data_IF_758022845602
#
_entry.id   IF_758022845602
#
_cell.length_a   1.000
_cell.length_b   1.000
_cell.length_c   1.000
_cell.angle_alpha   90.00
_cell.angle_beta   90.00
_cell.angle_gamma   90.00
#
_symmetry.space_group_name_H-M   'P 1'
#
loop_
_entity.id
_entity.type
_entity.pdbx_description
1 polymer ?
#
# COMPACT_ATOMS: atom_id res chain seq x y z
N UNK A 1 29.15 -25.68 -62.28
CA UNK A 1 28.35 -26.18 -61.77
C UNK A 1 28.42 -26.32 -60.49
N UNK A 2 27.76 -25.51 -59.57
CA UNK A 2 28.41 -25.49 -58.13
C UNK A 2 27.70 -27.40 -57.88
N UNK A 3 28.13 -27.55 -56.93
CA UNK A 3 27.72 -28.85 -56.64
C UNK A 3 26.44 -28.45 -55.91
N UNK A 4 25.02 -29.57 -55.64
CA UNK A 4 24.17 -29.41 -55.05
C UNK A 4 24.07 -29.43 -53.57
N UNK A 5 25.14 -29.82 -52.84
CA UNK A 5 25.05 -29.80 -51.23
C UNK A 5 26.10 -28.96 -50.89
N UNK A 6 26.52 -27.63 -51.58
CA UNK A 6 27.13 -26.39 -51.40
C UNK A 6 25.42 -25.05 -51.18
N UNK A 7 24.49 -25.42 -52.22
CA UNK A 7 23.32 -24.91 -51.63
C UNK A 7 22.56 -25.18 -50.36
N UNK A 8 22.40 -26.41 -49.95
CA UNK A 8 21.80 -26.72 -48.85
C UNK A 8 22.34 -26.26 -47.74
N UNK A 9 23.86 -26.82 -47.62
CA UNK A 9 25.04 -25.89 -46.50
C UNK A 9 24.67 -24.73 -46.20
N UNK A 10 24.74 -23.75 -47.15
CA UNK A 10 24.18 -22.22 -46.96
C UNK A 10 22.88 -21.94 -47.18
N UNK A 11 21.81 -22.49 -47.31
CA UNK A 11 20.54 -22.21 -47.00
C UNK A 11 20.44 -22.76 -45.32
N UNK A 12 21.40 -23.79 -44.85
CA UNK A 12 20.93 -23.98 -43.76
C UNK A 12 22.14 -23.33 -42.60
N UNK A 13 22.49 -22.81 -42.75
CA UNK A 13 24.02 -21.83 -42.39
C UNK A 13 22.52 -20.15 -42.05
N UNK A 14 22.01 -20.32 -43.62
CA UNK A 14 21.24 -18.87 -43.55
C UNK A 14 19.62 -18.67 -42.51
N UNK A 15 19.36 -20.12 -42.18
CA UNK A 15 18.52 -20.43 -41.30
C UNK A 15 19.17 -20.06 -40.12
N UNK A 16 20.08 -20.63 -39.76
CA UNK A 16 20.57 -20.85 -38.45
C UNK A 16 21.04 -19.35 -38.12
N UNK A 17 21.55 -18.90 -38.85
CA UNK A 17 22.04 -16.77 -38.93
C UNK A 17 20.76 -16.03 -38.42
N UNK A 18 19.18 -16.64 -39.22
CA UNK A 18 18.19 -16.07 -38.73
C UNK A 18 17.86 -16.24 -37.79
N UNK A 19 17.50 -17.29 -37.22
CA UNK A 19 17.43 -17.97 -35.39
C UNK A 19 18.20 -17.19 -34.94
N UNK A 20 19.44 -16.61 -34.85
CA UNK A 20 19.91 -15.77 -34.57
C UNK A 20 19.68 -14.05 -34.68
N UNK A 21 19.45 -13.89 -35.64
CA UNK A 21 18.63 -12.24 -35.33
C UNK A 21 17.64 -11.95 -35.25
N UNK A 22 16.36 -12.82 -34.74
CA UNK A 22 15.39 -12.85 -34.04
C UNK A 22 15.76 -13.09 -32.30
N UNK A 23 15.57 -12.02 -31.86
CA UNK A 23 16.10 -11.47 -30.60
C UNK A 23 15.53 -13.03 -29.92
N UNK A 24 16.59 -12.95 -28.68
CA UNK A 24 16.34 -13.61 -27.29
C UNK A 24 14.62 -13.05 -27.35
N UNK A 25 13.80 -13.97 -26.66
CA UNK A 25 12.34 -13.73 -25.98
C UNK A 25 13.15 -12.68 -25.11
N UNK A 26 12.83 -11.71 -25.05
CA UNK A 26 13.09 -10.93 -23.44
C UNK A 26 13.02 -11.76 -22.37
N UNK A 27 13.91 -12.58 -21.80
CA UNK A 27 13.84 -13.61 -20.84
C UNK A 27 12.60 -13.06 -19.65
N UNK A 28 12.07 -13.92 -19.99
CA UNK A 28 10.56 -14.13 -18.90
C UNK A 28 11.29 -13.42 -17.75
N UNK A 29 10.99 -12.33 -16.82
CA UNK A 29 11.38 -12.23 -15.20
C UNK A 29 11.20 -13.00 -14.64
N UNK A 30 11.98 -14.38 -14.07
CA UNK A 30 11.93 -15.31 -12.85
C UNK A 30 12.00 -14.47 -11.92
N UNK A 31 10.86 -13.75 -11.20
CA UNK A 31 10.79 -13.20 -10.36
C UNK A 31 11.44 -14.16 -8.59
N UNK A 32 12.53 -13.43 -8.71
CA UNK A 32 13.34 -13.81 -7.24
C UNK A 32 15.04 -14.38 -7.83
N UNK A 33 15.31 -14.76 -9.31
CA UNK A 33 16.54 -15.01 -9.39
C UNK A 33 17.68 -13.26 -8.85
N UNK A 34 17.18 -12.88 -9.36
CA UNK A 34 18.06 -11.52 -9.09
C UNK A 34 17.67 -10.15 -8.14
N UNK A 35 18.46 -9.91 -7.56
CA UNK A 35 18.26 -9.00 -6.15
C UNK A 35 18.89 -7.31 -7.12
N UNK A 36 17.89 -6.43 -7.02
CA UNK A 36 18.83 -5.14 -7.53
C UNK A 36 18.63 -4.35 -6.39
N UNK A 37 19.80 -3.09 -6.37
CA UNK A 37 19.77 -2.51 -5.34
C UNK A 37 19.74 -1.30 -6.07
N UNK A 38 18.95 0.27 -5.81
CA UNK A 38 18.30 1.04 -6.03
C UNK A 38 19.30 2.16 -5.01
N UNK A 39 20.54 2.74 -5.82
CA UNK A 39 21.75 3.94 -5.49
C UNK A 39 21.33 5.18 -5.52
N UNK A 40 20.60 5.66 -4.13
CA UNK A 40 20.63 7.55 -4.29
C UNK A 40 21.86 8.12 -4.81
N UNK A 41 21.40 9.77 -5.08
CA UNK A 41 22.62 10.29 -5.39
C UNK A 41 23.75 10.95 -4.40
N UNK A 42 23.43 10.42 -3.45
CA UNK A 42 24.62 10.47 -2.22
C UNK A 42 25.12 8.83 -2.38
N UNK A 43 25.20 8.23 -2.75
CA UNK A 43 25.70 6.70 -3.28
C UNK A 43 24.75 5.65 -1.98
N UNK A 44 24.24 6.00 -1.14
CA UNK A 44 23.45 4.97 -0.44
C UNK A 44 22.25 4.07 -0.95
N UNK A 45 22.04 3.32 -0.42
CA UNK A 45 21.42 2.51 -0.75
C UNK A 45 19.54 2.85 -0.23
N UNK A 46 18.61 3.20 -1.48
CA UNK A 46 17.48 3.62 -1.01
C UNK A 46 16.38 2.43 -0.68
N UNK A 47 16.62 1.42 -1.90
CA UNK A 47 15.80 0.15 -1.51
C UNK A 47 16.68 -0.86 -2.42
N UNK A 48 16.06 -2.03 -2.39
CA UNK A 48 16.33 -3.11 -3.05
C UNK A 48 14.65 -3.92 -3.32
N UNK A 49 14.87 -4.58 -4.57
CA UNK A 49 13.58 -5.07 -5.14
C UNK A 49 14.51 -6.54 -5.87
N UNK A 50 13.12 -7.84 -5.48
CA UNK A 50 13.34 -8.58 -6.56
C UNK A 50 13.15 -8.19 -8.00
N UNK A 51 13.99 -9.08 -8.69
CA UNK A 51 13.68 -8.13 -10.24
C UNK A 51 14.04 -7.50 -10.81
N UNK A 52 14.44 -7.84 -11.86
CA UNK A 52 15.17 -6.25 -12.81
C UNK A 52 14.62 -4.93 -12.56
N UNK A 53 15.43 -3.64 -12.44
CA UNK A 53 15.26 -2.39 -12.36
C UNK A 53 15.31 -1.28 -13.72
N UNK A 54 14.53 -0.81 -14.38
CA UNK A 54 14.64 -0.19 -15.43
C UNK A 54 14.74 1.31 -15.62
N UNK A 55 15.62 2.01 -16.64
CA UNK A 55 15.79 3.46 -16.51
C UNK A 55 14.13 3.70 -16.58
N UNK A 56 13.84 4.89 -15.88
CA UNK A 56 12.38 5.25 -15.96
C UNK A 56 11.46 4.73 -15.01
N UNK A 57 12.00 3.90 -14.27
CA UNK A 57 11.14 3.33 -12.97
C UNK A 57 11.37 4.72 -11.77
N UNK A 58 10.37 4.17 -10.81
CA UNK A 58 10.21 5.58 -9.98
C UNK A 58 9.96 4.80 -8.57
N UNK A 59 10.67 5.49 -8.13
CA UNK A 59 10.76 5.39 -6.18
C UNK A 59 10.04 6.25 -5.28
N UNK A 60 8.96 5.81 -4.75
CA UNK A 60 8.89 6.74 -3.47
C UNK A 60 8.92 6.40 -2.11
N UNK A 61 10.28 7.19 -1.28
CA UNK A 61 10.61 6.46 -0.07
C UNK A 61 9.07 6.42 0.98
N UNK A 62 9.73 5.58 2.23
CA UNK A 62 8.83 5.76 3.11
C UNK A 62 9.12 7.50 3.63
N UNK A 63 9.85 8.30 3.60
CA UNK A 63 10.09 9.72 4.14
C UNK A 63 9.63 10.69 2.72
N UNK A 64 8.73 9.87 1.86
CA UNK A 64 8.38 11.00 0.82
C UNK A 64 9.52 11.62 -0.29
N UNK A 65 10.54 10.85 0.00
CA UNK A 65 11.53 11.31 -0.99
C UNK A 65 11.50 10.40 -2.49
N UNK A 66 11.41 11.46 -3.65
CA UNK A 66 10.92 10.72 -4.66
C UNK A 66 12.06 10.76 -5.76
N UNK A 67 12.15 9.50 -5.91
CA UNK A 67 13.70 9.25 -7.35
C UNK A 67 13.08 8.67 -8.66
N UNK A 68 13.90 8.82 -9.52
CA UNK A 68 13.94 8.25 -11.15
C UNK A 68 14.89 6.98 -11.05
N UNK A 69 14.86 5.96 -11.53
CA UNK A 69 15.69 5.34 -11.93
C UNK A 69 16.74 6.01 -13.38
N UNK A 70 17.80 6.00 -12.88
CA UNK A 70 18.36 6.90 -14.10
C UNK A 70 19.55 6.20 -14.94
N UNK A 71 19.99 4.99 -14.56
CA UNK A 71 20.74 4.12 -14.90
C UNK A 71 20.59 2.74 -14.46
N UNK A 72 21.31 1.33 -15.10
CA UNK A 72 21.00 0.20 -14.53
C UNK A 72 22.66 -0.70 -14.98
N UNK A 73 23.25 -1.02 -13.81
CA UNK A 73 24.10 -2.22 -14.27
C UNK A 73 23.68 -3.70 -13.92
N UNK A 74 23.39 -4.24 -14.78
CA UNK A 74 22.96 -5.45 -14.83
C UNK A 74 24.02 -6.85 -14.32
N UNK A 75 25.04 -6.42 -14.45
CA UNK A 75 26.40 -7.43 -13.90
C UNK A 75 26.31 -6.69 -12.53
N UNK A 76 26.29 -5.60 -11.98
CA UNK A 76 26.25 -5.41 -10.63
C UNK A 76 24.89 -5.97 -9.64
N UNK A 77 23.72 -5.79 -10.40
CA UNK A 77 22.81 -5.65 -10.11
C UNK A 77 22.27 -4.63 -9.31
N UNK A 78 22.50 -3.40 -9.79
CA UNK A 78 22.08 -1.95 -9.36
C UNK A 78 21.71 -1.13 -10.34
N UNK A 79 20.91 -0.37 -9.93
CA UNK A 79 20.34 1.11 -10.33
C UNK A 79 20.30 2.22 -9.76
N UNK A 80 20.69 3.14 -10.68
CA UNK A 80 21.69 4.58 -9.82
C UNK A 80 19.91 5.53 -9.83
N UNK A 81 19.82 6.38 -8.99
CA UNK A 81 18.57 7.04 -9.22
C UNK A 81 18.84 8.72 -9.06
N UNK A 82 18.36 9.44 -9.69
CA UNK A 82 17.74 10.71 -9.77
C UNK A 82 17.15 11.26 -8.60
N UNK A 83 16.86 11.93 -8.00
CA UNK A 83 16.10 12.81 -6.78
C UNK A 83 15.11 13.37 -7.76
N UNK A 84 13.99 13.70 -7.52
CA UNK A 84 12.96 14.37 -8.25
C UNK A 84 12.28 15.45 -7.47
N UNK A 85 12.21 15.68 -5.73
CA UNK A 85 11.75 16.30 -5.07
C UNK A 85 10.45 15.36 -3.94
N UNK A 86 10.18 15.96 -3.64
CA UNK A 86 9.54 15.07 -2.57
C UNK A 86 8.02 14.71 -3.17
N UNK A 87 7.45 13.90 -2.63
CA UNK A 87 5.85 12.84 -3.21
C UNK A 87 4.81 13.77 -3.15
N UNK A 88 4.65 14.52 -1.86
CA UNK A 88 3.81 15.35 -1.42
C UNK A 88 3.34 16.72 -1.62
N UNK A 89 4.00 17.13 -2.41
CA UNK A 89 3.92 18.53 -2.87
C UNK A 89 2.43 18.82 -4.10
N UNK A 90 1.84 17.47 -4.32
CA UNK A 90 0.78 17.46 -4.90
C UNK A 90 -0.29 16.78 -4.80
N UNK A 91 -0.17 16.57 -3.40
CA UNK A 91 -1.50 16.02 -2.42
C UNK A 91 -2.22 16.81 -1.84
N UNK A 92 -3.68 16.78 -1.98
CA UNK A 92 -4.33 17.59 -1.15
C UNK A 92 -4.15 17.10 0.09
N UNK A 93 -4.43 17.52 1.80
CA UNK A 93 -4.42 16.95 2.64
C UNK A 93 -5.56 16.09 2.51
N UNK A 94 -4.94 15.03 3.15
CA UNK A 94 -5.98 13.64 2.91
C UNK A 94 -7.10 13.90 3.97
N UNK A 95 -7.06 14.78 4.58
CA UNK A 95 -8.23 15.14 5.38
C UNK A 95 -9.46 15.69 4.59
N UNK A 96 -9.17 16.55 3.20
CA UNK A 96 -10.16 17.45 2.35
C UNK A 96 -10.32 16.36 1.21
N UNK A 97 -9.32 15.06 0.95
CA UNK A 97 -10.02 13.81 0.22
C UNK A 97 -10.96 13.37 0.58
N UNK A 98 -11.03 12.77 2.27
CA UNK A 98 -11.77 12.28 2.67
C UNK A 98 -13.34 12.88 2.88
N UNK A 99 -13.54 13.75 3.18
CA UNK A 99 -14.40 14.67 2.89
C UNK A 99 -14.84 14.22 1.55
N UNK A 100 -14.44 14.60 0.50
CA UNK A 100 -14.66 14.54 -0.67
C UNK A 100 -15.23 13.19 -1.14
N UNK A 101 -14.44 11.87 -0.54
CA UNK A 101 -15.09 10.89 -0.43
C UNK A 101 -16.34 10.10 -0.19
N UNK A 102 -16.25 10.67 1.21
CA UNK A 102 -17.63 10.76 2.15
C UNK A 102 -19.15 11.46 1.48
N UNK A 103 -18.88 12.42 0.92
CA UNK A 103 -19.87 13.09 0.08
C UNK A 103 -19.80 12.75 -1.57
N UNK A 104 -18.83 11.85 -2.57
CA UNK A 104 -19.41 10.99 -4.02
C UNK A 104 -20.19 9.46 -3.39
N UNK A 105 -19.99 8.78 -2.39
CA UNK A 105 -20.79 7.80 -2.06
C UNK A 105 -22.22 7.84 -0.96
N UNK A 106 -23.23 7.82 -1.67
CA UNK A 106 -23.89 7.22 -1.17
C UNK A 106 -23.96 5.88 -0.11
N UNK A 107 -24.89 5.53 0.53
CA UNK A 107 -25.54 3.89 1.18
C UNK A 107 -25.18 3.22 0.24
N UNK A 108 -24.41 2.73 -0.68
CA UNK A 108 -24.00 1.99 -1.32
C UNK A 108 -23.39 0.92 -0.91
N UNK A 109 -23.16 -0.17 -1.70
CA UNK A 109 -22.87 -1.52 -1.02
C UNK A 109 -20.80 -1.65 -1.56
N UNK A 110 -20.43 -1.01 -0.11
CA UNK A 110 -18.83 -1.32 -0.37
C UNK A 110 -18.43 -2.22 -0.48
N UNK A 111 -17.54 -2.71 -1.55
CA UNK A 111 -16.66 -3.55 -2.38
C UNK A 111 -15.29 -3.60 -2.62
N UNK A 112 -14.39 -4.26 -2.62
CA UNK A 112 -12.94 -4.91 -2.45
C UNK A 112 -13.10 -5.82 -3.14
N UNK A 113 -12.43 -6.41 -4.11
CA UNK A 113 -11.93 -7.53 -4.93
C UNK A 113 -10.68 -7.60 -4.95
N UNK A 114 -10.29 -9.01 -4.87
CA UNK A 114 -8.59 -9.78 -4.38
C UNK A 114 -8.27 -10.53 -5.17
N UNK A 115 -6.91 -10.88 -5.66
CA UNK A 115 -6.22 -12.15 -6.34
C UNK A 115 -4.86 -12.06 -5.90
N UNK A 116 -4.51 -13.29 -6.38
CA UNK A 116 -3.09 -13.14 -6.12
C UNK A 116 -2.24 -13.55 -7.29
N UNK A 117 -1.82 -12.92 -8.05
CA UNK A 117 -1.15 -13.60 -9.37
C UNK A 117 -0.33 -14.72 -9.39
N UNK A 118 0.80 -14.06 -8.79
CA UNK A 118 1.80 -15.16 -7.98
C UNK A 118 1.05 -16.19 -6.87
N UNK A 119 0.27 -16.98 -7.14
CA UNK A 119 -0.52 -18.10 -6.32
C UNK A 119 0.19 -18.97 -5.58
N UNK A 120 1.60 -18.98 -5.47
CA UNK A 120 2.35 -19.96 -4.98
C UNK A 120 3.28 -19.04 -3.61
N UNK A 121 3.22 -18.35 -3.74
CA UNK A 121 3.86 -17.64 -2.69
C UNK A 121 3.36 -17.78 -1.52
N UNK A 122 4.80 -17.91 -0.58
CA UNK A 122 5.04 -18.30 0.94
C UNK A 122 5.73 -17.94 1.74
N UNK A 123 5.58 -17.91 3.40
CA UNK A 123 6.89 -17.74 4.10
C UNK A 123 7.11 -18.74 5.19
N UNK A 124 8.54 -18.65 4.84
CA UNK A 124 9.78 -19.55 4.96
C UNK A 124 9.39 -19.73 6.11
N UNK A 125 9.40 -18.92 7.59
CA UNK A 125 9.10 -19.36 8.95
C UNK A 125 7.59 -19.79 8.89
N UNK A 126 7.19 -19.38 8.60
CA UNK A 126 5.38 -20.01 8.62
C UNK A 126 5.20 -21.45 7.81
N UNK A 127 5.32 -21.35 6.64
CA UNK A 127 5.18 -22.15 5.95
C UNK A 127 6.05 -23.35 5.32
N UNK A 128 7.05 -22.91 5.81
CA UNK A 128 8.61 -24.17 5.59
C UNK A 128 8.89 -24.03 4.10
N UNK A 129 8.31 -22.95 3.38
CA UNK A 129 9.21 -23.30 1.95
C UNK A 129 8.87 -21.19 1.15
N UNK A 130 9.15 -20.87 0.49
CA UNK A 130 8.84 -19.55 0.21
C UNK A 130 7.82 -19.82 -0.96
N UNK A 131 7.89 -20.92 -1.57
CA UNK A 131 6.65 -21.44 -2.72
C UNK A 131 6.02 -22.66 -2.26
N UNK A 132 4.66 -22.46 -2.60
CA UNK A 132 3.96 -23.88 -2.56
C UNK A 132 2.59 -23.85 -3.75
N UNK A 133 2.59 -24.66 -4.14
CA UNK A 133 1.41 -25.02 -5.37
C UNK A 133 0.15 -25.13 -4.93
N UNK A 134 -0.22 -25.40 -3.63
CA UNK A 134 -1.27 -25.38 -2.70
C UNK A 134 -1.07 -25.46 -1.79
N UNK A 135 -2.30 -24.25 -1.10
CA UNK A 135 -2.40 -23.73 -0.11
C UNK A 135 -1.04 -22.92 0.06
N UNK A 136 -0.96 -22.33 -0.31
CA UNK A 136 0.24 -20.92 -0.46
C UNK A 136 0.19 -19.74 0.41
N UNK A 137 0.85 -19.73 1.76
CA UNK A 137 1.03 -18.48 3.01
C UNK A 137 0.22 -17.41 2.27
N UNK A 138 0.46 -16.68 1.44
CA UNK A 138 -0.32 -15.69 0.91
C UNK A 138 -1.81 -15.37 0.97
N UNK A 139 -2.49 -16.92 0.50
CA UNK A 139 -3.91 -16.86 0.66
C UNK A 139 -4.28 -16.45 1.91
N UNK A 140 -3.39 -16.91 2.80
CA UNK A 140 -4.11 -16.89 4.58
C UNK A 140 -3.87 -15.18 4.61
N UNK A 141 -2.60 -14.74 4.02
CA UNK A 141 -2.65 -12.86 4.36
C UNK A 141 -3.82 -12.47 3.33
N UNK A 142 -4.34 -12.87 2.64
CA UNK A 142 -5.33 -12.44 1.92
C UNK A 142 -6.93 -12.68 2.44
N UNK A 143 -7.12 -13.84 3.07
CA UNK A 143 -7.80 -13.99 4.40
C UNK A 143 -8.41 -12.98 5.47
N UNK A 144 -7.12 -12.46 6.04
CA UNK A 144 -6.75 -12.29 6.90
C UNK A 144 -7.26 -10.49 6.13
N UNK A 145 -6.93 -10.33 4.92
CA UNK A 145 -7.20 -9.04 4.63
C UNK A 145 -8.97 -8.67 4.58
N UNK A 146 -9.46 -9.66 3.67
CA UNK A 146 -10.70 -10.02 3.42
C UNK A 146 -12.01 -9.62 4.96
N UNK A 147 -10.88 -10.84 6.13
CA UNK A 147 -11.42 -10.25 7.37
C UNK A 147 -11.48 -9.44 7.93
N UNK A 148 -10.85 -8.85 7.82
CA UNK A 148 -10.30 -7.40 8.62
C UNK A 148 -11.14 -6.43 7.75
N UNK A 149 -11.63 -6.34 6.29
CA UNK A 149 -12.30 -5.42 5.76
C UNK A 149 -13.82 -5.95 6.12
N UNK A 150 -14.16 -7.31 5.69
CA UNK A 150 -15.62 -7.70 6.44
C UNK A 150 -15.78 -6.83 7.75
N UNK A 151 -15.14 -6.96 8.95
CA UNK A 151 -15.42 -6.36 10.18
C UNK A 151 -15.54 -4.95 10.37
N UNK A 152 -15.11 -4.45 9.33
CA UNK A 152 -15.52 -2.97 9.03
C UNK A 152 -16.87 -2.34 7.94
N UNK A 153 -17.25 -3.53 7.74
CA UNK A 153 -18.61 -3.73 7.11
C UNK A 153 -18.06 -3.13 5.43
N UNK A 154 -17.29 -3.84 4.73
CA UNK A 154 -17.14 -3.68 3.40
C UNK A 154 -16.91 -5.13 2.76
N UNK A 155 -17.86 -5.49 2.22
CA UNK A 155 -17.50 -6.37 1.58
C UNK A 155 -16.48 -7.07 0.38
N UNK A 156 -15.89 -7.87 1.26
CA UNK A 156 -14.59 -8.21 0.44
C UNK A 156 -15.05 -9.56 -0.29
N UNK A 157 -13.97 -9.95 -2.00
CA UNK A 157 -14.68 -10.67 -2.56
C UNK A 157 -13.16 -11.14 -2.94
N UNK A 158 -12.40 -12.74 -2.54
CA UNK A 158 -11.25 -12.68 -2.72
C UNK A 158 -11.16 -14.14 -3.76
N UNK A 159 -10.58 -13.50 -4.97
CA UNK A 159 -10.24 -15.18 -5.56
C UNK A 159 -9.17 -15.94 -5.32
N UNK A 160 -9.15 -17.59 -5.51
CA UNK A 160 -7.91 -18.66 -4.85
C UNK A 160 -7.57 -19.33 -6.08
N UNK A 161 -7.60 -18.67 -7.57
CA UNK A 161 -7.29 -19.46 -8.78
C UNK A 161 -6.13 -19.18 -8.76
N UNK A 162 -5.59 -19.99 -9.32
CA UNK A 162 -4.13 -20.41 -9.32
C UNK A 162 -3.62 -19.88 -10.68
N UNK A 163 -2.45 -18.97 -10.68
CA UNK A 163 -2.16 -18.72 -12.12
C UNK A 163 -0.41 -19.54 -12.69
N UNK A 164 -0.21 -20.82 -12.24
CA UNK A 164 1.03 -21.41 -12.21
C UNK A 164 1.36 -21.57 -13.85
N UNK A 165 2.72 -21.66 -13.71
CA UNK A 165 3.99 -21.66 -12.88
C UNK A 165 4.15 -20.20 -12.60
N UNK A 166 4.87 -19.84 -11.55
CA UNK A 166 5.52 -18.43 -11.12
C UNK A 166 6.49 -18.04 -12.42
N UNK A 167 5.75 -16.83 -13.19
CA UNK A 167 6.82 -16.22 -13.94
C UNK A 167 5.87 -15.21 -14.79
N UNK A 168 6.38 -14.60 -15.17
CA UNK A 168 6.03 -13.08 -15.95
C UNK A 168 4.81 -13.57 -16.79
N UNK A 169 4.12 -14.07 -17.38
CA UNK A 169 2.83 -14.73 -17.76
C UNK A 169 1.59 -15.11 -16.78
N UNK A 170 2.21 -15.20 -15.66
CA UNK A 170 1.24 -15.21 -14.41
C UNK A 170 0.17 -13.98 -14.81
N UNK A 171 0.35 -13.11 -14.82
CA UNK A 171 -0.38 -11.72 -15.06
C UNK A 171 -1.46 -11.73 -16.31
N UNK A 172 -0.40 -12.34 -17.53
CA UNK A 172 -1.63 -12.61 -18.75
C UNK A 172 -2.61 -13.73 -18.17
N UNK A 173 -2.36 -14.92 -17.31
CA UNK A 173 -3.41 -16.25 -16.78
C UNK A 173 -4.08 -15.51 -15.74
N UNK A 174 -3.84 -14.34 -14.93
CA UNK A 174 -4.93 -13.85 -13.76
C UNK A 174 -5.91 -12.57 -14.48
N UNK A 175 -5.56 -12.41 -15.91
CA UNK A 175 -6.41 -11.18 -16.15
C UNK A 175 -7.58 -11.58 -16.52
N UNK A 176 -7.64 -12.84 -16.55
CA UNK A 176 -9.45 -13.55 -16.73
C UNK A 176 -10.07 -12.90 -15.36
N UNK A 177 -9.61 -13.65 -14.37
CA UNK A 177 -10.08 -13.48 -13.11
C UNK A 177 -10.47 -12.06 -12.81
N UNK A 178 -9.24 -10.96 -12.67
CA UNK A 178 -9.47 -9.78 -12.48
C UNK A 178 -10.60 -8.79 -13.42
N UNK A 179 -10.70 -9.51 -14.71
CA UNK A 179 -12.22 -8.89 -15.30
C UNK A 179 -13.23 -9.67 -15.17
N UNK A 180 -12.95 -10.81 -14.08
CA UNK A 180 -14.59 -11.30 -13.74
C UNK A 180 -14.73 -10.83 -12.48
N UNK A 181 -13.62 -10.11 -11.48
CA UNK A 181 -14.16 -10.00 -10.35
C UNK A 181 -14.25 -8.30 -10.59
N UNK A 182 -14.07 -7.18 -11.44
CA UNK A 182 -14.56 -6.36 -12.15
C UNK A 182 -15.85 -5.77 -12.54
N UNK A 183 -16.30 -7.01 -12.99
CA UNK A 183 -17.97 -7.10 -13.05
C UNK A 183 -18.94 -7.08 -12.09
N UNK A 184 -18.54 -7.49 -10.47
CA UNK A 184 -18.73 -7.11 -9.69
C UNK A 184 -19.16 -5.79 -9.36
N UNK A 185 -18.47 -4.62 -9.73
CA UNK A 185 -18.31 -3.31 -9.65
C UNK A 185 -17.80 -2.67 -8.21
N UNK A 186 -16.70 -3.96 -7.54
CA UNK A 186 -15.75 -3.56 -6.77
C UNK A 186 -15.55 -1.99 -7.01
N UNK A 187 -15.16 -0.95 -5.63
CA UNK A 187 -14.42 0.57 -5.78
C UNK A 187 -12.93 0.20 -5.85
N UNK A 188 -12.04 -1.66 -5.84
CA UNK A 188 -10.64 -1.64 -5.68
C UNK A 188 -10.30 -2.83 -6.07
N UNK A 189 -9.26 -3.27 -6.94
CA UNK A 189 -9.16 -4.43 -7.14
C UNK A 189 -7.47 -4.59 -7.09
N UNK A 190 -7.33 -5.60 -5.90
CA UNK A 190 -5.96 -5.62 -5.32
C UNK A 190 -5.39 -7.00 -5.89
N UNK A 191 -4.07 -6.93 -6.60
CA UNK A 191 -3.28 -8.10 -6.23
C UNK A 191 -2.71 -8.44 -4.77
N UNK A 192 -2.65 -9.48 -4.49
CA UNK A 192 -1.80 -9.15 -3.00
C UNK A 192 -0.95 -10.34 -2.95
N UNK A 193 0.64 -9.57 -2.96
CA UNK A 193 2.11 -10.73 -2.80
C UNK A 193 2.63 -10.27 -2.19
N UNK A 194 3.60 -11.49 -1.78
CA UNK A 194 4.80 -10.52 -0.83
C UNK A 194 6.21 -10.49 -1.55
N UNK A 195 7.40 -9.71 -1.34
CA UNK A 195 8.05 -9.15 -1.91
C UNK A 195 9.47 -10.52 -1.85
N UNK A 196 10.56 -10.45 -2.56
CA UNK A 196 11.87 -11.81 -2.43
C UNK A 196 13.10 -10.66 -1.86
N UNK A 197 12.81 -9.87 -1.07
CA UNK A 197 13.45 -9.31 -0.75
C UNK A 197 14.50 -9.45 0.78
N UNK A 198 15.62 -9.07 1.41
CA UNK A 198 15.80 -9.68 2.73
C UNK A 198 14.89 -9.14 3.87
N UNK A 199 14.57 -9.72 4.84
CA UNK A 199 13.49 -9.75 5.58
C UNK A 199 13.93 -8.31 6.64
N UNK A 200 14.74 -7.84 6.62
CA UNK A 200 15.12 -6.31 7.59
C UNK A 200 14.54 -5.22 6.80
N UNK A 201 14.36 -5.63 5.27
CA UNK A 201 13.26 -4.32 4.27
C UNK A 201 12.42 -4.27 4.80
N UNK A 202 11.54 -4.92 5.56
CA UNK A 202 10.00 -4.98 5.98
C UNK A 202 9.75 -5.48 7.26
N UNK A 203 10.78 -5.54 8.34
CA UNK A 203 10.10 -5.27 9.20
C UNK A 203 10.30 -3.75 10.06
N UNK A 204 8.84 -3.87 11.39
CA UNK A 204 8.32 -2.78 11.25
C UNK A 204 7.71 -2.51 12.85
N UNK A 205 7.64 -2.00 13.81
CA UNK A 205 6.71 -1.99 14.46
C UNK A 205 5.31 -0.65 14.66
N UNK A 206 4.17 -0.67 14.90
CA UNK A 206 3.20 -0.16 15.18
C UNK A 206 2.51 -0.22 15.77
N UNK A 207 2.10 0.91 17.19
CA UNK A 207 1.21 0.88 17.60
C UNK A 207 1.53 -0.75 18.92
N UNK A 208 2.83 -0.48 18.54
CA UNK A 208 3.75 -1.51 20.13
C UNK A 208 3.20 -2.61 19.63
N UNK A 209 2.85 -3.59 18.45
CA UNK A 209 2.80 -4.63 17.76
C UNK A 209 4.05 -4.91 16.71
N UNK A 210 4.93 -5.91 16.60
CA UNK A 210 5.96 -6.31 15.80
C UNK A 210 5.04 -7.12 14.52
N UNK A 211 5.12 -6.09 13.15
CA UNK A 211 4.39 -6.42 11.95
C UNK A 211 5.26 -6.29 10.70
N UNK A 212 4.72 -6.96 9.65
CA UNK A 212 5.84 -6.75 8.33
C UNK A 212 5.27 -5.51 7.78
N UNK A 213 6.09 -4.35 7.69
CA UNK A 213 5.33 -3.34 6.51
C UNK A 213 4.63 -3.72 5.06
N UNK A 214 4.02 -2.89 4.67
CA UNK A 214 3.49 -3.21 3.14
C UNK A 214 4.10 -2.54 1.87
N UNK A 215 4.67 -2.47 1.11
CA UNK A 215 4.87 -2.20 -0.44
C UNK A 215 3.78 -2.20 -1.48
N UNK A 216 3.77 -0.72 -1.57
CA UNK A 216 2.69 -0.25 -3.02
C UNK A 216 3.51 -0.35 -4.18
N UNK A 217 2.77 -1.41 -5.28
CA UNK A 217 3.45 -1.55 -6.08
C UNK A 217 2.47 -0.98 -7.42
N UNK A 218 3.23 -0.03 -8.29
CA UNK A 218 2.76 0.00 -9.34
C UNK A 218 2.72 0.18 -10.55
N UNK A 219 2.28 -0.35 -11.51
CA UNK A 219 2.81 -0.37 -13.17
C UNK A 219 2.50 0.63 -13.35
N UNK A 220 3.82 1.18 -14.45
CA UNK A 220 4.17 2.92 -15.48
C UNK A 220 3.76 2.28 -16.99
N UNK A 221 3.55 1.14 -17.32
CA UNK A 221 2.87 1.03 -18.80
C UNK A 221 1.67 1.15 -19.11
N UNK A 222 0.78 1.42 -18.27
CA UNK A 222 -0.50 1.01 -18.33
C UNK A 222 -1.16 2.36 -18.07
N UNK A 223 -2.62 2.70 -19.25
CA UNK A 223 -3.27 3.59 -19.67
C UNK A 223 -3.77 4.35 -17.80
N UNK A 224 -4.10 3.65 -16.72
CA UNK A 224 -4.64 4.28 -15.66
C UNK A 224 -3.48 4.49 -14.46
N UNK A 225 -2.34 4.40 -15.25
CA UNK A 225 -0.90 4.93 -14.30
C UNK A 225 -0.90 5.90 -13.65
N UNK A 226 -1.75 6.88 -13.99
CA UNK A 226 -1.87 8.26 -12.81
C UNK A 226 -2.63 8.09 -11.96
N UNK A 227 -3.88 7.57 -12.55
CA UNK A 227 -4.46 7.19 -11.39
C UNK A 227 -4.20 6.02 -10.29
N UNK A 228 -3.51 4.87 -10.78
CA UNK A 228 -3.26 3.55 -9.66
C UNK A 228 -2.47 4.40 -9.04
N UNK A 229 -1.16 5.36 -9.21
CA UNK A 229 -0.47 6.41 -8.42
C UNK A 229 -1.27 7.08 -7.97
N UNK A 230 -2.04 8.09 -8.41
CA UNK A 230 -2.66 8.83 -7.23
C UNK A 230 -3.47 7.74 -6.16
N UNK A 231 -3.93 6.52 -6.41
CA UNK A 231 -4.46 5.29 -5.42
C UNK A 231 -3.66 5.21 -4.70
N UNK A 232 -2.08 4.90 -4.64
CA UNK A 232 -0.90 4.47 -3.87
C UNK A 232 -0.67 5.72 -3.10
N UNK A 233 -0.11 6.53 -3.53
CA UNK A 233 -0.26 7.78 -2.75
C UNK A 233 -1.07 8.71 -1.67
N UNK A 234 -2.30 7.97 -2.08
CA UNK A 234 -3.67 8.08 -0.97
C UNK A 234 -3.56 7.42 0.21
N UNK A 235 -3.13 5.99 0.03
CA UNK A 235 -3.02 5.03 0.25
C UNK A 235 -1.53 5.36 1.86
N UNK A 236 -0.94 5.77 1.28
CA UNK A 236 0.27 6.17 1.87
C UNK A 236 0.06 7.04 2.77
N UNK A 237 -0.42 8.02 2.26
CA UNK A 237 -0.37 9.65 3.53
C UNK A 237 -1.79 9.13 4.20
N UNK A 238 -2.41 8.47 4.10
CA UNK A 238 -3.45 7.92 5.29
C UNK A 238 -2.94 7.02 6.56
N UNK A 239 -1.75 5.65 5.56
CA UNK A 239 -1.14 5.49 6.56
C UNK A 239 0.24 5.98 7.50
N UNK A 240 0.14 6.82 6.70
CA UNK A 240 1.62 7.71 7.17
C UNK A 240 1.18 8.39 8.29
N UNK A 241 -0.07 9.05 7.82
CA UNK A 241 -0.59 9.85 9.06
C UNK A 241 -1.63 9.33 10.48
N UNK A 242 -2.32 7.73 10.41
CA UNK A 242 -2.61 7.17 11.50
C UNK A 242 -1.25 6.35 11.86
N UNK A 243 -0.81 5.26 11.11
CA UNK A 243 0.41 4.05 10.92
C UNK A 243 1.65 4.29 11.21
N UNK A 244 2.27 5.49 11.25
CA UNK A 244 3.70 5.88 10.76
C UNK A 244 4.64 4.20 10.58
N UNK A 245 5.19 4.13 9.45
CA UNK A 245 6.21 2.95 8.91
C UNK A 245 5.71 1.71 8.63
N UNK A 246 4.12 1.70 8.81
CA UNK A 246 3.36 0.36 7.86
C UNK A 246 3.57 0.42 6.05
N UNK A 247 3.78 1.68 6.03
CA UNK A 247 4.26 1.77 4.34
C UNK A 247 5.51 1.58 4.47
N UNK A 248 5.66 0.55 3.51
CA UNK A 248 7.82 0.50 2.90
C UNK A 248 8.21 2.08 2.15
N UNK A 249 7.50 1.57 1.00
CA UNK A 249 7.50 2.80 -0.25
C UNK A 249 6.20 2.34 -0.90
N UNK A 250 6.87 3.16 -2.68
CA UNK A 250 5.61 2.95 -3.53
C UNK A 250 7.01 2.70 -4.56
N UNK A 251 6.66 1.59 -5.16
CA UNK A 251 7.39 1.37 -6.58
C UNK A 251 7.02 1.41 -7.43
N UNK A 252 7.53 2.75 -8.83
CA UNK A 252 6.73 2.43 -9.82
C UNK A 252 7.27 1.57 -11.00
N UNK A 253 7.14 0.47 -11.17
CA UNK A 253 8.00 -0.29 -12.35
C UNK A 253 7.79 -0.35 -13.87
N UNK A 254 8.14 -0.77 -14.36
CA UNK A 254 7.79 -1.36 -15.81
C UNK A 254 6.94 -2.39 -16.07
N UNK A 255 5.54 -2.11 -16.36
CA UNK A 255 4.81 -3.35 -16.47
C UNK A 255 3.21 -2.72 -16.66
N UNK A 256 2.42 -3.45 -16.87
CA UNK A 256 0.98 -3.21 -16.63
C UNK A 256 0.04 -3.76 -15.35
N UNK A 257 0.73 -4.65 -15.16
CA UNK A 257 0.32 -5.97 -13.14
C UNK A 257 -1.69 -5.89 -13.55
N UNK A 258 -2.22 -5.81 -14.76
CA UNK A 258 -3.54 -6.16 -14.76
C UNK A 258 -3.91 -4.76 -13.99
N UNK A 259 -3.49 -3.78 -14.40
CA UNK A 259 -3.39 -2.45 -13.36
C UNK A 259 -4.17 -1.06 -14.43
N UNK A 260 -4.16 -1.40 -15.16
CA UNK A 260 -4.89 -0.94 -16.92
C UNK A 260 -6.17 -1.42 -16.80
N UNK A 261 -6.69 -2.29 -16.38
CA UNK A 261 -8.06 -3.06 -16.34
C UNK A 261 -8.77 -1.69 -15.47
N UNK A 262 -8.51 -1.09 -13.87
CA UNK A 262 -8.82 -0.11 -12.88
C UNK A 262 -8.18 0.63 -12.70
N UNK A 263 -8.72 1.97 -12.26
CA UNK A 263 -8.04 2.92 -12.12
C UNK A 263 -7.82 2.72 -10.58
N UNK A 264 -8.18 1.82 -9.89
CA UNK A 264 -8.26 1.56 -8.20
C UNK A 264 -7.62 0.39 -8.14
N UNK A 265 -6.46 -0.12 -9.16
CA UNK A 265 -6.16 -1.19 -9.05
C UNK A 265 -4.51 -1.14 -8.80
N UNK A 266 -4.39 -1.65 -7.65
CA UNK A 266 -3.10 -1.80 -7.38
C UNK A 266 -2.37 -3.16 -6.49
N UNK A 267 -1.09 -3.32 -6.32
CA UNK A 267 -0.31 -4.60 -6.47
C UNK A 267 0.12 -3.96 -4.76
N UNK A 268 -0.18 -5.08 -3.68
CA UNK A 268 0.66 -5.14 -2.25
C UNK A 268 1.05 -6.12 -1.96
N UNK A 269 2.65 -5.66 -1.41
CA UNK A 269 3.82 -6.77 -0.79
C UNK A 269 3.27 -7.13 0.23
N UNK A 270 2.75 -7.70 0.73
CA UNK A 270 2.55 -7.63 2.69
C UNK A 270 3.87 -8.47 2.89
N UNK A 271 5.39 -7.45 3.40
CA UNK A 271 6.19 -8.56 3.80
C UNK A 271 7.10 -9.18 2.79
N UNK A 272 7.94 -9.62 3.18
CA UNK A 272 8.97 -11.11 2.13
C UNK A 272 8.87 -12.51 2.61
N UNK A 273 9.39 -13.38 1.85
CA UNK A 273 9.52 -14.79 2.03
C UNK A 273 10.29 -15.04 3.54
N UNK A 274 10.86 -14.10 3.80
CA UNK A 274 11.86 -14.80 4.96
C UNK A 274 11.45 -13.88 6.33
N UNK A 275 9.54 -13.19 6.31
CA UNK A 275 9.13 -12.83 7.91
C UNK A 275 8.27 -13.87 8.23
N UNK A 276 8.25 -14.07 9.37
CA UNK A 276 7.06 -14.70 9.89
C UNK A 276 5.68 -14.33 9.38
N UNK A 277 5.01 -15.14 9.18
CA UNK A 277 3.55 -14.55 8.07
C UNK A 277 2.17 -14.28 8.73
N UNK A 278 2.58 -14.55 10.50
CA UNK A 278 1.61 -13.72 11.73
C UNK A 278 2.23 -12.48 11.17
N UNK A 279 2.98 -11.46 10.81
CA UNK A 279 3.33 -10.11 10.99
C UNK A 279 3.01 -9.92 9.53
N UNK A 280 2.56 -10.32 8.41
CA UNK A 280 2.12 -10.06 7.53
C UNK A 280 0.49 -9.93 7.15
N UNK A 281 0.22 -10.94 7.73
CA UNK A 281 -1.41 -11.27 8.15
C UNK A 281 -2.15 -10.42 9.36
N UNK A 282 -1.09 -9.41 10.71
CA UNK A 282 -1.08 -8.47 11.29
C UNK A 282 -1.28 -7.24 10.28
N UNK A 283 -0.31 -7.09 9.35
CA UNK A 283 -0.53 -5.67 8.63
C UNK A 283 -1.90 -5.41 7.82
N UNK A 284 -2.32 -6.93 7.74
CA UNK A 284 -3.10 -6.46 6.63
C UNK A 284 -4.85 -6.12 7.18
N UNK A 285 -4.71 -5.80 8.93
CA UNK A 285 -5.84 -5.48 9.49
C UNK A 285 -5.72 -3.92 9.44
N UNK A 286 -4.33 -3.12 9.39
CA UNK A 286 -3.90 -2.10 9.65
C UNK A 286 -4.36 -1.71 7.67
N UNK A 287 -4.21 -2.05 6.89
CA UNK A 287 -4.21 -2.12 5.51
C UNK A 287 -6.17 -2.06 5.19
N UNK A 288 -6.67 -2.62 6.63
CA UNK A 288 -8.12 -2.64 5.64
C UNK A 288 -8.86 -1.50 6.18
N UNK A 289 -8.07 -0.88 7.16
CA UNK A 289 -8.61 0.50 7.96
C UNK A 289 -7.92 1.43 7.13
N UNK A 290 -6.69 1.37 6.89
CA UNK A 290 -6.38 2.22 5.97
C UNK A 290 -7.41 2.48 4.11
N UNK A 291 -7.74 1.64 3.91
CA UNK A 291 -8.47 1.44 2.56
C UNK A 291 -10.14 1.83 3.12
N UNK A 292 -10.56 1.26 3.92
CA UNK A 292 -11.61 1.99 4.58
C UNK A 292 -11.98 3.52 4.79
N UNK A 293 -10.80 3.74 5.10
CA UNK A 293 -10.26 5.47 5.52
C UNK A 293 -10.88 6.21 3.97
N UNK A 294 -9.78 6.00 3.06
CA UNK A 294 -9.44 6.41 2.09
C UNK A 294 -10.63 6.22 1.27
N UNK A 295 -11.15 4.83 0.73
CA UNK A 295 -12.44 4.68 -0.23
C UNK A 295 -14.02 5.30 0.41
N UNK A 296 -13.93 5.32 1.78
CA UNK A 296 -15.45 5.42 2.46
C UNK A 296 -14.80 6.26 3.33
N UNK A 297 -13.92 7.01 3.64
CA UNK A 297 -14.00 8.56 4.61
C UNK A 297 -14.14 7.59 6.23
N UNK A 298 -14.08 6.56 6.41
CA UNK A 298 -13.68 5.47 7.80
C UNK A 298 -15.61 5.45 8.37
N UNK A 299 -15.29 4.13 8.84
CA UNK A 299 -16.58 3.56 9.54
C UNK A 299 -16.31 4.01 10.95
N UNK A 300 -17.74 4.91 11.59
CA UNK A 300 -17.88 4.92 12.89
C UNK A 300 -17.93 3.67 13.38
N UNK A 301 -17.89 2.23 12.95
CA UNK A 301 -17.44 0.91 14.11
C UNK A 301 -16.58 0.25 13.89
N UNK A 302 -15.14 0.83 13.88
CA UNK A 302 -14.28 0.11 13.65
C UNK A 302 -13.34 0.21 15.63
N UNK A 303 -14.48 0.77 16.02
CA UNK A 303 -14.18 1.28 17.32
C UNK A 303 -14.30 0.21 18.64
N UNK A 304 -14.88 -1.18 18.06
CA UNK A 304 -15.46 -2.33 18.56
C UNK A 304 -14.55 -3.58 18.27
N UNK A 305 -13.05 -3.38 17.52
CA UNK A 305 -13.45 -4.78 16.61
C UNK A 305 -11.72 -5.57 17.42
N UNK A 306 -10.95 -4.87 18.06
CA UNK A 306 -9.81 -5.21 19.05
C UNK A 306 -9.86 -4.45 19.92
N UNK A 307 -9.62 -5.18 21.41
CA UNK A 307 -9.69 -4.44 22.49
C UNK A 307 -7.98 -3.50 22.24
N UNK A 308 -8.16 -2.11 21.65
CA UNK A 308 -7.07 -1.36 21.81
C UNK A 308 -6.74 -0.86 23.24
N UNK A 309 -5.83 -1.98 23.67
CA UNK A 309 -5.83 -1.04 25.07
C UNK A 309 -5.26 0.95 24.89
N UNK A 310 -6.60 0.84 25.32
CA UNK A 310 -6.34 2.24 25.24
C UNK A 310 -5.42 3.43 25.69
N UNK A 311 -3.98 3.81 25.85
CA UNK A 311 -3.19 4.10 26.29
C UNK A 311 -3.36 5.55 25.64
N UNK A 312 -2.24 5.69 24.57
CA UNK A 312 -1.71 6.64 24.08
C UNK A 312 -2.12 7.43 23.33
N UNK A 313 -3.79 7.37 22.62
CA UNK A 313 -4.33 8.43 22.16
C UNK A 313 -4.92 8.75 23.35
N UNK A 314 -5.74 8.23 24.21
CA UNK A 314 -6.33 8.82 25.52
C UNK A 314 -5.34 10.22 26.03
N UNK A 315 -3.70 9.67 26.07
CA UNK A 315 -3.23 10.70 26.58
C UNK A 315 -2.96 11.71 25.90
N UNK A 316 -2.68 11.94 24.27
CA UNK A 316 -2.18 12.60 23.47
C UNK A 316 -3.87 14.03 23.81
N UNK A 317 -4.93 12.90 23.79
CA UNK A 317 -6.20 14.23 23.58
C UNK A 317 -6.54 14.68 25.19
N UNK A 318 -6.14 14.04 26.11
CA UNK A 318 -6.00 14.45 27.46
C UNK A 318 -5.20 15.67 27.88
N UNK A 319 -3.89 15.32 27.10
CA UNK A 319 -2.98 16.39 27.23
C UNK A 319 -3.18 17.60 26.57
N UNK A 320 -3.88 17.84 25.51
CA UNK A 320 -4.15 18.90 24.67
C UNK A 320 -5.28 19.32 25.24
N UNK A 321 -6.30 18.93 25.73
CA UNK A 321 -7.24 19.03 26.91
C UNK A 321 -7.02 20.18 27.81
N UNK A 322 -5.73 19.39 28.55
CA UNK A 322 -5.39 20.05 30.13
C UNK A 322 -4.37 21.24 29.74
N UNK A 323 -4.04 20.96 28.51
CA UNK A 323 -3.13 22.32 27.91
C UNK A 323 -4.23 23.79 27.90
N UNK A 324 -5.53 23.52 27.23
CA UNK A 324 -6.52 24.32 26.83
C UNK A 324 -7.02 24.85 27.86
N UNK A 325 -7.32 23.97 28.77
CA UNK A 325 -7.71 24.57 30.25
C UNK A 325 -7.15 25.07 31.28
N UNK A 326 -5.64 24.52 31.48
CA UNK A 326 -4.47 25.77 32.14
C UNK A 326 -3.92 27.21 31.08
N UNK A 327 -4.48 27.17 29.80
CA UNK A 327 -3.70 28.57 29.05
C UNK A 327 -5.14 29.03 29.68
N UNK A 328 -6.68 28.68 29.33
CA UNK A 328 -7.54 29.49 29.61
C UNK A 328 -7.67 29.95 31.06
N UNK A 329 -7.35 28.92 32.01
CA UNK A 329 -6.97 29.69 33.40
C UNK A 329 -5.67 30.44 33.71
N UNK A 330 -5.13 30.16 32.94
CA UNK A 330 -3.88 31.56 33.00
C UNK A 330 -4.26 32.86 32.60
N UNK A 331 -5.00 32.80 31.24
CA UNK A 331 -4.82 33.84 30.74
C UNK A 331 -6.16 34.56 31.92
N UNK A 332 -7.30 33.88 32.04
CA UNK A 332 -8.39 34.14 32.96
C UNK A 332 -7.78 34.89 34.49
N UNK A 333 -7.02 34.73 35.12
CA UNK A 333 -6.02 35.02 35.94
C UNK A 333 -5.29 36.26 36.05
N UNK A 334 -4.19 36.34 34.60
CA UNK A 334 -3.88 37.65 34.12
C UNK A 334 -4.77 38.37 33.86
N UNK A 335 -5.93 38.45 33.22
CA UNK A 335 -7.21 39.19 32.76
C UNK A 335 -7.98 39.69 33.92
N UNK A 336 -7.56 39.67 35.11
CA UNK A 336 -8.90 39.51 36.15
C UNK A 336 -8.00 40.42 37.48
N UNK A 337 -6.73 40.60 37.00
CA UNK A 337 -6.24 40.68 38.48
C UNK A 337 -6.35 39.64 39.92
N UNK A 338 -6.95 38.90 39.48
CA UNK A 338 -6.47 37.63 40.53
C UNK A 338 -7.64 36.66 40.73
N UNK A 339 -6.86 35.53 41.79
CA UNK A 339 -8.19 34.41 42.33
C UNK A 339 -9.82 34.82 42.30
N UNK A 340 -9.93 35.91 43.15
CA UNK A 340 -11.36 36.23 43.62
C UNK A 340 -12.56 36.53 42.57
N UNK A 341 -11.51 37.59 41.77
CA UNK A 341 -12.50 38.02 40.91
C UNK A 341 -12.27 36.47 39.55
N UNK A 342 -11.54 35.89 39.29
CA UNK A 342 -12.15 34.83 37.85
C UNK A 342 -13.25 34.12 38.65
N UNK A 343 -12.90 33.92 39.46
CA UNK A 343 -14.05 32.81 39.93
C UNK A 343 -15.34 33.68 39.90
N UNK A 344 -15.88 34.58 40.49
CA UNK A 344 -17.19 35.14 40.08
C UNK A 344 -17.45 35.31 38.41
N UNK A 345 -16.27 35.79 37.51
CA UNK A 345 -17.14 35.93 36.03
C UNK A 345 -17.19 34.23 35.60
N UNK A 346 -16.41 32.96 36.12
CA UNK A 346 -16.44 31.65 35.83
C UNK A 346 -18.13 31.10 36.09
N UNK A 347 -18.42 31.56 37.44
CA UNK A 347 -19.84 31.14 38.13
C UNK A 347 -20.69 31.96 37.27
N UNK A 348 -20.63 33.11 36.77
CA UNK A 348 -21.67 33.97 35.97
C UNK A 348 -22.02 33.45 34.39
N UNK A 349 -20.80 33.00 33.96
CA UNK A 349 -20.82 32.16 32.49
C UNK A 349 -21.57 31.17 32.64
N UNK A 350 -21.32 30.07 33.23
CA UNK A 350 -21.60 28.77 33.75
C UNK A 350 -22.93 28.81 33.95
N UNK A 351 -23.83 29.52 34.59
CA UNK A 351 -25.52 30.24 35.13
C UNK A 351 -26.24 30.42 33.81
N UNK A 352 -25.42 30.89 32.81
CA UNK A 352 -26.07 31.65 31.35
C UNK A 352 -26.01 30.33 30.70
N UNK A 353 -25.07 29.49 30.13
CA UNK A 353 -25.40 28.14 29.68
C UNK A 353 -26.29 27.15 30.41
N UNK A 354 -26.21 27.76 31.32
CA UNK A 354 -27.30 26.47 32.09
C UNK A 354 -28.42 26.26 31.97
N UNK A 355 -28.58 28.14 32.43
CA UNK A 355 -29.84 28.73 32.52
C UNK A 355 -30.82 28.58 31.47
N UNK A 356 -30.31 28.88 29.89
CA UNK A 356 -31.27 28.63 28.13
C UNK A 356 -31.09 26.92 28.20
N UNK A 357 -31.28 25.64 29.05
CA UNK A 357 -31.27 24.40 28.42
C UNK A 357 -32.25 23.73 29.62
N UNK A 358 -33.00 24.69 30.48
CA UNK A 358 -34.02 24.21 31.32
C UNK A 358 -35.26 25.34 31.69
N UNK A 359 -35.49 26.45 30.48
CA UNK A 359 -36.59 27.19 30.56
C UNK A 359 -37.81 26.43 29.93
N UNK A 360 -38.42 26.12 31.15
CA UNK A 360 -39.95 26.38 31.38
C UNK A 360 -41.39 25.63 30.70
N UNK A 361 -41.37 24.39 30.34
CA UNK A 361 -42.91 24.03 30.50
C UNK A 361 -43.76 24.45 31.26
N UNK A 362 -44.42 25.36 31.12
CA UNK A 362 -45.86 25.49 31.95
C UNK A 362 -46.66 26.81 31.39
N UNK A 363 -47.90 26.04 30.94
CA UNK A 363 -48.79 26.51 30.71
C UNK A 363 -49.37 26.36 28.78
#
# INVERSE_FOLDING_TARGET
>A
MTAPWARRAACALAALALVLLFGTPAGAETDGDCLYTLIGPDGAALTQRAGRMYVGDEYIAGDDGWYRVASVDDAAQTATAEYLGRSTEDIPAFSAYAEGAKASKGDGDKLIAMYSTHSDESYLPGDGTASKWKGAGIYDVGDSLKQALEARGIKAVYSKETFLPHDADAYNRSRRTAEELLKQGPDALLDIHRDAVPAEQYETEVDGEDISKVRLFVGRNNQNAAENRAFAKQIKAAADEKYPGLIKDIFIGKGNYNQELYPHALLLEFGTHEIEKKKAMEAADYIADVLDNVLYGGSAKAEGAKGVKGGAVARGVGWAVGLAVLAAAVYALISTGGLKSAWHKLGRSVSEVTGGLFGDRKR
#
